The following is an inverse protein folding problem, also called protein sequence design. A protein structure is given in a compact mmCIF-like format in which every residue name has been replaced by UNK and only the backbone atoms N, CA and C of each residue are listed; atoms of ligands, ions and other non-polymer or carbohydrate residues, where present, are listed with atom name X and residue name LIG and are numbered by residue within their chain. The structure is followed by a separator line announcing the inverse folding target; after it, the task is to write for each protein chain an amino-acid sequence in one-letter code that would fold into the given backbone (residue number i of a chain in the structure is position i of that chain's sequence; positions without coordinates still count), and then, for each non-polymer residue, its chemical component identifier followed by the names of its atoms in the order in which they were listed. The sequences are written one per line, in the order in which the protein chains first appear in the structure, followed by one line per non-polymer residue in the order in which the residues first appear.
data_IF_780041516152
#
_entry.id   IF_780041516152
#
_cell.length_a   1.000
_cell.length_b   1.000
_cell.length_c   1.000
_cell.angle_alpha   90.00
_cell.angle_beta   90.00
_cell.angle_gamma   90.00
#
_symmetry.space_group_name_H-M   'P 1'
#
loop_
_entity.id
_entity.type
_entity.pdbx_description
1 polymer ?
#
# COMPACT_ATOMS: atom_id res chain seq x y z
N UNK A 1 -1.45 12.41 -12.70
CA UNK A 1 -1.36 13.32 -12.08
C UNK A 1 -0.86 14.39 -13.06
N UNK A 2 -1.68 15.39 -13.01
CA UNK A 2 -1.78 17.10 -13.81
C UNK A 2 -0.72 18.00 -12.50
N UNK A 3 -0.09 18.98 -13.59
CA UNK A 3 0.69 19.77 -12.93
C UNK A 3 -0.03 20.85 -11.32
N UNK A 4 -1.20 20.45 -11.75
CA UNK A 4 -2.03 21.67 -10.70
C UNK A 4 -2.55 20.31 -9.73
N UNK A 5 -2.84 19.56 -9.57
CA UNK A 5 -3.08 18.42 -8.34
C UNK A 5 -1.37 18.07 -7.89
N UNK A 6 -0.65 18.04 -8.43
CA UNK A 6 0.82 18.12 -8.12
C UNK A 6 0.71 18.84 -6.94
N UNK A 7 0.87 20.06 -7.17
CA UNK A 7 1.01 21.66 -6.54
C UNK A 7 0.02 21.76 -5.18
N UNK A 8 -1.16 20.98 -5.78
CA UNK A 8 -2.05 21.35 -4.31
C UNK A 8 -1.37 20.05 -3.37
N UNK A 9 -1.19 18.72 -3.72
CA UNK A 9 -0.83 17.54 -2.56
C UNK A 9 1.00 17.93 -2.28
N UNK A 10 1.44 18.63 -2.87
CA UNK A 10 2.80 19.54 -2.58
C UNK A 10 2.54 20.80 -1.22
N UNK A 11 1.20 21.19 -1.54
CA UNK A 11 0.76 22.69 -0.66
C UNK A 11 0.28 21.65 0.75
N UNK A 12 -0.43 20.78 0.61
CA UNK A 12 -1.33 19.89 1.67
C UNK A 12 -0.18 19.25 2.50
N UNK A 13 1.20 18.40 2.00
CA UNK A 13 2.15 18.11 2.88
C UNK A 13 3.09 19.43 3.70
N UNK A 14 2.81 20.30 3.13
CA UNK A 14 3.80 21.72 3.52
C UNK A 14 3.18 21.62 4.99
N UNK A 15 1.55 21.95 4.80
CA UNK A 15 0.72 22.40 5.89
C UNK A 15 0.79 21.19 7.12
N UNK A 16 1.62 20.14 6.88
CA UNK A 16 1.55 18.76 8.05
C UNK A 16 2.36 19.44 9.39
N UNK A 17 1.03 19.24 10.20
CA UNK A 17 2.32 19.66 12.11
C UNK A 17 3.12 19.19 11.82
N UNK A 18 3.44 18.09 11.39
CA UNK A 18 5.01 17.63 11.97
C UNK A 18 5.90 17.24 10.79
N UNK A 19 7.57 17.23 10.51
CA UNK A 19 8.18 17.27 9.27
C UNK A 19 7.40 15.32 9.22
N UNK A 20 7.85 15.56 7.90
CA UNK A 20 7.64 14.22 7.14
C UNK A 20 9.25 13.66 6.46
N UNK A 21 8.98 12.06 6.80
CA UNK A 21 10.01 11.67 5.93
C UNK A 21 9.46 11.32 4.75
N UNK A 22 8.53 11.31 3.93
CA UNK A 22 8.00 10.94 2.65
C UNK A 22 6.30 11.05 2.88
N UNK A 23 5.74 11.07 1.87
CA UNK A 23 4.60 10.99 1.31
C UNK A 23 4.49 10.93 -0.05
N UNK A 24 3.42 9.78 -0.17
CA UNK A 24 3.50 8.89 -1.32
C UNK A 24 2.09 8.57 -1.68
N UNK A 25 1.71 8.44 -2.98
CA UNK A 25 0.62 8.41 -3.87
C UNK A 25 0.09 6.54 -3.32
N UNK A 26 -0.98 6.00 -3.02
CA UNK A 26 -1.39 4.33 -2.65
C UNK A 26 -2.77 4.80 -2.94
N UNK A 27 -3.71 3.59 -2.88
CA UNK A 27 -4.69 3.80 -3.64
C UNK A 27 -5.05 3.06 -4.84
N UNK A 28 -5.78 3.62 -5.93
CA UNK A 28 -6.51 2.99 -6.85
C UNK A 28 -5.01 3.65 -8.36
N UNK A 29 -4.77 4.51 -7.71
CA UNK A 29 -3.63 5.22 -8.53
C UNK A 29 -2.62 4.88 -8.63
N UNK A 30 -2.07 4.23 -6.98
CA UNK A 30 -1.04 3.43 -7.31
C UNK A 30 -1.13 1.60 -7.95
N UNK A 31 -2.03 1.63 -7.76
CA UNK A 31 -2.89 -0.10 -8.11
C UNK A 31 -3.26 0.00 -9.50
N UNK A 32 -3.04 1.17 -10.06
CA UNK A 32 -2.89 0.70 -12.04
C UNK A 32 -4.53 1.29 -12.63
N UNK A 33 -5.64 1.63 -11.65
CA UNK A 33 -6.95 1.45 -11.72
C UNK A 33 -7.54 2.73 -11.41
N UNK A 34 -6.90 3.91 -11.72
CA UNK A 34 -8.04 5.66 -11.00
C UNK A 34 -9.14 5.26 -12.17
N UNK A 35 -10.29 5.54 -11.66
CA UNK A 35 -11.10 6.08 -11.83
C UNK A 35 -11.41 7.77 -11.85
N UNK A 36 -12.07 8.54 -12.70
CA UNK A 36 -12.56 9.74 -12.82
C UNK A 36 -12.55 10.49 -11.44
N UNK A 37 -13.41 9.73 -10.58
CA UNK A 37 -13.88 9.99 -9.20
C UNK A 37 -12.88 9.32 -7.90
N UNK A 38 -11.52 8.90 -7.95
CA UNK A 38 -11.07 8.65 -7.36
C UNK A 38 -10.38 8.82 -6.47
N UNK A 39 -9.99 8.67 -5.08
CA UNK A 39 -9.26 9.60 -4.22
C UNK A 39 -8.24 9.78 -4.50
N UNK A 40 -7.57 10.87 -3.56
CA UNK A 40 -5.82 10.85 -3.95
C UNK A 40 -5.49 10.28 -2.28
N UNK A 41 -5.50 8.97 -2.45
CA UNK A 41 -5.24 8.01 -0.87
C UNK A 41 -3.34 8.45 -0.84
N UNK A 42 -3.18 9.65 0.02
CA UNK A 42 -1.85 10.29 0.32
C UNK A 42 -1.72 9.45 1.60
N UNK A 43 -0.15 9.11 1.37
CA UNK A 43 0.67 8.07 2.70
C UNK A 43 1.68 8.43 3.22
N UNK A 44 2.06 8.34 4.66
CA UNK A 44 3.45 8.98 4.54
C UNK A 44 3.90 8.63 6.09
N UNK A 45 5.41 8.38 6.28
CA UNK A 45 5.72 8.60 7.93
C UNK A 45 6.09 10.26 7.93
N UNK A 46 5.58 10.07 9.21
CA UNK A 46 6.17 11.60 9.96
C UNK A 46 7.14 11.53 11.14
N UNK A 47 7.52 12.60 11.92
CA UNK A 47 8.51 12.45 12.71
C UNK A 47 8.10 13.09 13.84
N UNK A 48 7.64 12.11 14.78
CA UNK A 48 7.19 12.98 16.20
C UNK A 48 8.51 13.56 16.79
N UNK A 49 7.93 14.97 17.72
CA UNK A 49 9.07 15.66 18.21
C UNK A 49 9.93 14.70 19.50
N UNK A 50 10.77 15.06 19.93
CA UNK A 50 11.69 14.08 21.18
C UNK A 50 10.91 14.13 22.36
N UNK A 51 10.51 15.45 22.99
CA UNK A 51 9.85 15.56 23.71
C UNK A 51 8.22 14.81 23.94
N UNK A 52 7.31 15.02 22.75
CA UNK A 52 6.28 14.05 22.89
C UNK A 52 6.48 12.31 23.26
N UNK A 53 7.58 11.81 22.24
CA UNK A 53 7.72 10.14 22.69
C UNK A 53 8.50 10.00 23.81
N UNK A 54 9.45 10.94 24.74
CA UNK A 54 10.37 10.47 25.86
C UNK A 54 8.95 10.91 26.91
N UNK A 55 8.20 12.08 26.71
CA UNK A 55 7.45 11.98 27.72
C UNK A 55 6.45 11.10 28.04
N UNK A 56 5.64 11.17 29.24
CA UNK A 56 5.03 10.35 29.84
C UNK A 56 3.46 10.11 29.19
N UNK A 57 3.45 10.73 28.04
CA UNK A 57 1.57 10.87 27.48
C UNK A 57 1.67 9.71 26.68
N UNK A 58 1.13 8.87 26.40
CA UNK A 58 1.36 8.44 24.61
C UNK A 58 0.83 9.36 23.88
N UNK A 59 1.81 9.65 23.12
CA UNK A 59 1.84 10.43 21.67
C UNK A 59 0.79 9.96 20.23
N UNK A 60 0.74 10.70 19.52
CA UNK A 60 -0.79 10.61 18.69
C UNK A 60 0.25 9.71 17.44
N UNK A 61 0.67 8.77 17.66
CA UNK A 61 1.25 8.26 16.56
C UNK A 61 0.44 8.00 15.24
N UNK A 62 -1.11 8.13 15.06
CA UNK A 62 -1.54 8.61 13.49
C UNK A 62 -2.06 9.83 13.19
N UNK A 63 -1.98 10.24 12.00
CA UNK A 63 -2.67 11.08 11.73
C UNK A 63 -3.45 11.12 10.16
N UNK A 64 -4.90 10.88 10.65
CA UNK A 64 -5.85 10.90 9.90
C UNK A 64 -6.87 12.14 9.28
N UNK A 65 -6.49 12.78 7.86
CA UNK A 65 -7.25 13.36 7.53
C UNK A 65 -7.91 13.32 5.88
N UNK A 66 -9.50 13.35 6.00
CA UNK A 66 -9.84 13.43 4.59
C UNK A 66 -10.31 14.93 4.43
N UNK A 67 -10.01 15.53 3.39
CA UNK A 67 -10.49 16.18 2.93
C UNK A 67 -11.13 16.49 1.22
N UNK A 68 -12.18 17.66 0.87
CA UNK A 68 -12.12 18.02 -0.21
C UNK A 68 -12.04 19.12 -0.72
N UNK A 69 -11.30 19.21 -1.11
CA UNK A 69 -10.60 20.37 -1.57
C UNK A 69 -10.71 21.00 -3.44
N UNK A 70 -11.29 21.80 -3.58
CA UNK A 70 -11.86 22.36 -4.90
C UNK A 70 -11.63 20.85 -5.73
N UNK A 71 -11.45 20.28 -6.28
CA UNK A 71 -11.20 18.95 -7.00
C UNK A 71 -10.42 17.84 -7.14
N UNK A 72 -10.20 17.93 -5.62
CA UNK A 72 -9.18 16.62 -4.86
C UNK A 72 -10.17 16.11 -3.80
N UNK A 73 -10.51 15.04 -3.82
CA UNK A 73 -10.96 13.97 -2.92
C UNK A 73 -10.07 13.52 -2.06
N UNK A 74 -8.90 13.90 -1.02
CA UNK A 74 -7.77 13.21 0.19
C UNK A 74 -8.47 12.58 0.84
N UNK A 75 -7.64 11.50 1.14
CA UNK A 75 -7.48 10.74 1.90
C UNK A 75 -6.00 10.88 2.71
N UNK A 76 -5.46 11.48 3.65
CA UNK A 76 -4.64 11.17 4.03
C UNK A 76 -4.11 10.36 5.09
N UNK A 77 -3.75 9.92 5.48
CA UNK A 77 -2.81 8.86 6.58
C UNK A 77 -1.52 8.73 6.66
N UNK A 78 -0.76 9.32 7.87
CA UNK A 78 0.75 9.26 8.24
C UNK A 78 0.79 8.82 9.74
N UNK A 79 1.70 8.13 9.65
CA UNK A 79 2.19 7.23 10.82
C UNK A 79 3.33 7.93 11.34
N UNK A 80 3.45 7.45 12.72
CA UNK A 80 4.95 8.28 13.33
C UNK A 80 6.32 7.53 12.98
N UNK A 81 7.22 8.19 12.54
CA UNK A 81 8.66 7.03 12.32
C UNK A 81 8.26 5.53 12.96
N UNK A 82 8.12 5.25 13.96
CA UNK A 82 8.88 4.74 15.37
C UNK A 82 7.41 3.52 14.25
N UNK A 83 6.17 3.95 14.78
CA UNK A 83 5.40 3.25 14.50
C UNK A 83 5.27 2.37 13.17
N UNK A 84 5.74 2.98 12.13
CA UNK A 84 6.06 2.85 10.89
C UNK A 84 7.32 1.51 10.42
N UNK A 85 8.29 1.83 11.14
CA UNK A 85 9.26 0.81 11.14
C UNK A 85 8.85 -0.21 11.75
N UNK A 86 7.75 -0.23 12.96
CA UNK A 86 7.34 -1.34 13.38
C UNK A 86 6.41 -2.35 13.05
N UNK A 87 5.63 -1.59 11.76
CA UNK A 87 4.93 -2.44 10.98
C UNK A 87 5.75 -3.17 9.96
N UNK A 88 6.76 -2.38 9.68
CA UNK A 88 7.79 -3.25 8.83
C UNK A 88 8.25 -4.76 9.10
N UNK A 89 8.60 -4.31 10.35
CA UNK A 89 8.87 -5.73 10.85
C UNK A 89 8.08 -7.07 11.64
N UNK A 90 6.55 -5.79 11.91
CA UNK A 90 5.57 -7.00 11.32
C UNK A 90 5.05 -7.63 9.85
N UNK A 91 6.08 -7.42 9.18
CA UNK A 91 5.69 -8.33 7.96
C UNK A 91 4.41 -7.77 7.03
N UNK A 92 3.82 -6.42 7.54
CA UNK A 92 2.67 -5.71 6.96
C UNK A 92 2.68 -5.35 5.59
N UNK A 93 2.75 -5.92 4.49
CA UNK A 93 2.61 -5.63 3.03
C UNK A 93 2.33 -4.63 2.82
N UNK A 94 1.27 -3.49 3.32
CA UNK A 94 0.76 -2.37 3.00
C UNK A 94 1.59 -1.14 3.31
N UNK A 95 2.54 -1.02 4.28
CA UNK A 95 3.34 -0.35 4.24
C UNK A 95 4.38 -0.05 3.45
N UNK A 96 4.93 -1.70 3.35
CA UNK A 96 6.05 -1.83 1.80
C UNK A 96 5.46 -1.28 0.83
N UNK A 97 4.27 -1.48 0.01
CA UNK A 97 3.70 -0.67 -1.15
C UNK A 97 3.44 0.73 -0.77
N UNK A 98 3.34 1.28 0.13
CA UNK A 98 3.40 2.62 0.57
C UNK A 98 5.20 3.02 0.54
N UNK A 99 6.07 2.32 1.11
CA UNK A 99 7.27 2.59 0.97
C UNK A 99 8.02 3.09 -0.61
N UNK A 100 7.18 1.76 -1.25
CA UNK A 100 8.11 1.84 -2.46
C UNK A 100 7.48 2.50 -3.89
N UNK A 101 6.37 2.82 -3.24
CA UNK A 101 5.26 3.60 -4.21
C UNK A 101 6.53 4.46 -4.91
N UNK A 102 6.26 4.10 -6.17
CA UNK A 102 7.08 5.33 -7.59
C UNK A 102 6.06 6.56 -7.65
N UNK A 103 4.92 6.49 -6.83
CA UNK A 103 4.08 8.21 -6.90
C UNK A 103 4.46 9.14 -5.93
N UNK A 104 5.75 9.71 -6.01
CA UNK A 104 6.16 10.43 -4.14
C UNK A 104 5.58 11.71 -4.95
N UNK A 105 5.16 12.33 -3.54
CA UNK A 105 5.04 13.54 -3.05
C UNK A 105 5.72 14.37 -2.62
N UNK A 106 6.25 13.74 -1.73
CA UNK A 106 7.52 14.77 -0.93
C UNK A 106 8.66 13.15 0.13
N UNK A 107 9.47 13.69 -0.22
CA UNK A 107 10.66 12.73 -0.11
C UNK A 107 11.87 13.10 0.69
N UNK A 108 12.79 12.45 2.06
CA UNK A 108 14.04 13.05 1.91
C UNK A 108 15.36 12.23 1.70
N UNK A 109 16.35 12.18 2.13
CA UNK A 109 17.46 11.09 1.69
C UNK A 109 17.43 10.03 2.85
N UNK A 110 16.76 10.01 3.88
CA UNK A 110 16.10 9.05 4.36
C UNK A 110 15.25 7.91 3.84
N UNK A 111 14.63 8.88 3.16
CA UNK A 111 13.38 7.93 2.03
C UNK A 111 14.15 6.74 1.65
N UNK A 112 15.10 7.33 0.72
CA UNK A 112 15.82 5.84 0.14
C UNK A 112 17.07 4.97 1.22
N UNK A 113 17.27 5.85 1.87
CA UNK A 113 18.08 4.69 2.67
C UNK A 113 16.93 3.57 3.71
N UNK A 114 15.77 4.12 4.30
CA UNK A 114 15.25 3.21 4.40
C UNK A 114 14.16 2.57 3.70
N UNK A 115 14.17 2.86 2.28
CA UNK A 115 13.47 1.12 0.97
C UNK A 115 14.95 0.71 0.97
N UNK A 116 16.56 0.97 1.32
CA UNK A 116 17.36 0.41 1.12
C UNK A 116 17.24 -0.80 2.27
N UNK A 117 17.19 -0.26 3.49
CA UNK A 117 17.14 -1.21 4.63
C UNK A 117 15.54 -2.19 4.57
N UNK A 118 14.64 -1.77 4.11
CA UNK A 118 12.96 -2.40 4.00
C UNK A 118 13.29 -3.73 3.32
N UNK A 119 14.60 -3.60 2.24
CA UNK A 119 14.41 -4.86 1.87
C UNK A 119 14.95 -5.93 2.63
N UNK A 120 15.67 -5.76 3.90
CA UNK A 120 15.78 -6.65 4.87
C UNK A 120 14.85 -7.31 5.53
N UNK A 121 13.30 -6.39 5.54
CA UNK A 121 12.37 -6.59 6.06
C UNK A 121 11.14 -7.64 5.82
N UNK A 122 11.86 -7.89 4.39
CA UNK A 122 10.46 -8.52 3.92
C UNK A 122 10.86 -10.00 4.16
N UNK A 123 10.01 -10.89 4.21
CA UNK A 123 10.19 -12.64 4.62
C UNK A 123 9.23 -13.48 3.99
N UNK A 124 9.35 -13.96 4.10
CA UNK A 124 8.28 -15.28 2.92
C UNK A 124 7.17 -15.58 4.10
N UNK A 125 7.02 -15.01 5.02
CA UNK A 125 5.68 -14.69 5.55
C UNK A 125 5.26 -13.47 5.34
N UNK A 126 5.41 -12.76 4.55
CA UNK A 126 4.48 -11.76 4.23
C UNK A 126 3.10 -12.40 3.23
N UNK A 127 3.29 -13.75 2.57
CA UNK A 127 2.39 -14.36 2.43
C UNK A 127 1.05 -14.68 3.24
N UNK A 128 1.07 -14.19 4.45
CA UNK A 128 -0.09 -14.02 5.09
C UNK A 128 -1.05 -13.08 5.00
N UNK A 129 -0.25 -12.15 5.44
CA UNK A 129 -0.75 -10.28 4.77
C UNK A 129 -1.30 -10.49 3.81
N UNK A 130 -0.58 -11.07 2.41
CA UNK A 130 -1.71 -11.21 1.41
C UNK A 130 -2.53 -12.00 1.24
N UNK A 131 -2.46 -12.83 1.28
CA UNK A 131 -3.70 -13.82 1.12
C UNK A 131 -4.89 -13.86 2.75
N UNK A 132 -4.43 -12.83 3.76
CA UNK A 132 -5.31 -12.08 4.76
C UNK A 132 -6.35 -11.16 3.91
N UNK A 133 -5.43 -10.21 3.51
CA UNK A 133 -6.19 -9.30 2.51
C UNK A 133 -7.23 -9.83 1.56
N UNK A 134 -7.09 -10.81 0.78
CA UNK A 134 -7.19 -11.11 -0.89
C UNK A 134 -8.56 -11.84 -0.04
N UNK A 135 -8.85 -12.49 0.95
CA UNK A 135 -9.91 -13.15 1.25
C UNK A 135 -11.29 -12.10 1.96
N UNK A 136 -10.40 -10.83 2.87
CA UNK A 136 -10.83 -9.51 3.54
C UNK A 136 -11.70 -9.34 2.01
N UNK A 137 -11.06 -9.07 0.66
CA UNK A 137 -11.91 -8.22 -0.36
C UNK A 137 -12.41 -8.81 -1.02
N UNK A 138 -12.42 -10.87 -1.20
CA UNK A 138 -13.44 -11.65 -1.76
C UNK A 138 -14.25 -11.64 -1.01
N UNK A 139 -14.55 -11.56 0.46
CA UNK A 139 -16.05 -11.82 1.25
C UNK A 139 -16.58 -10.75 1.60
N UNK A 140 -16.20 -9.04 0.86
CA UNK A 140 -16.85 -8.22 0.39
C UNK A 140 -17.55 -8.25 -1.09
N UNK A 141 -16.42 -8.88 -1.63
CA UNK A 141 -17.00 -9.48 -3.21
C UNK A 141 -18.53 -10.11 -3.45
N UNK A 142 -18.43 -11.05 -2.81
CA UNK A 142 -18.92 -12.56 -2.51
C UNK A 142 -20.32 -12.05 -1.88
N UNK A 143 -20.36 -10.90 -0.81
CA UNK A 143 -21.58 -10.77 0.06
C UNK A 143 -22.26 -10.03 -1.02
N UNK A 144 -21.84 -8.93 -1.63
CA UNK A 144 -22.68 -7.86 -1.86
C UNK A 144 -23.84 -8.32 -3.30
N UNK A 145 -25.20 -8.43 -2.99
CA UNK A 145 -25.85 -8.90 -3.56
C UNK A 145 -25.86 -8.47 -5.26
N UNK A 146 -25.25 -7.26 -5.55
CA UNK A 146 -24.99 -6.94 -6.93
C UNK A 146 -23.10 -6.50 -7.01
N UNK A 147 -22.70 -7.85 -7.04
CA UNK A 147 -20.77 -7.91 -6.64
C UNK A 147 -20.53 -6.76 -7.71
N UNK A 148 -19.54 -5.86 -7.11
CA UNK A 148 -18.66 -4.79 -7.72
C UNK A 148 -17.34 -4.98 -7.97
N UNK A 149 -17.08 -4.48 -9.08
CA UNK A 149 -15.62 -4.99 -9.94
C UNK A 149 -14.13 -4.38 -8.74
N UNK A 150 -15.02 -3.33 -7.96
CA UNK A 150 -13.59 -2.72 -7.05
C UNK A 150 -13.43 -3.68 -6.48
N UNK A 151 -13.91 -4.37 -5.42
CA UNK A 151 -13.09 -5.54 -4.44
C UNK A 151 -12.26 -6.56 -4.91
N UNK A 152 -13.24 -6.72 -6.34
CA UNK A 152 -12.29 -8.13 -6.95
C UNK A 152 -11.07 -7.95 -7.98
N UNK A 153 -10.60 -6.31 -8.28
CA UNK A 153 -9.44 -6.02 -8.73
C UNK A 153 -8.42 -6.13 -7.53
N UNK A 154 -9.25 -5.27 -6.02
CA UNK A 154 -8.26 -5.70 -5.04
C UNK A 154 -7.66 -7.38 -4.34
N UNK A 155 -8.57 -7.92 -5.37
CA UNK A 155 -7.93 -9.35 -4.84
C UNK A 155 -6.96 -9.96 -5.60
N UNK A 156 -7.47 -9.81 -6.95
CA UNK A 156 -6.25 -9.84 -7.99
C UNK A 156 -5.21 -9.06 -7.44
N UNK A 157 -4.83 -7.91 -7.79
CA UNK A 157 -3.46 -6.91 -7.27
C UNK A 157 -3.27 -7.79 -6.32
N UNK A 158 -3.40 -8.24 -5.15
CA UNK A 158 -3.19 -8.17 -3.67
C UNK A 158 -1.95 -9.42 -3.86
N UNK A 159 -2.71 -10.56 -4.75
CA UNK A 159 -2.78 -11.72 -4.77
C UNK A 159 -1.17 -11.85 -5.43
N UNK A 160 -1.24 -10.74 -6.65
CA UNK A 160 -0.26 -10.93 -7.69
C UNK A 160 0.75 -10.30 -6.94
N UNK A 161 0.47 -9.18 -6.06
CA UNK A 161 1.74 -8.14 -5.40
C UNK A 161 2.85 -9.20 -4.40
N UNK A 162 1.43 -10.73 -3.65
CA UNK A 162 2.18 -11.59 -3.12
C UNK A 162 2.96 -12.18 -3.96
N UNK A 163 2.96 -12.87 -4.83
CA UNK A 163 3.31 -14.29 -5.82
C UNK A 163 4.39 -13.34 -6.44
N UNK A 164 4.72 -12.10 -7.21
CA UNK A 164 5.68 -11.30 -7.55
C UNK A 164 6.66 -11.60 -5.99
N UNK A 165 6.20 -10.67 -4.93
CA UNK A 165 7.32 -10.77 -3.91
C UNK A 165 7.85 -12.21 -3.72
N UNK A 166 6.75 -12.98 -3.53
CA UNK A 166 7.61 -14.25 -3.07
C UNK A 166 8.81 -15.15 -3.86
N UNK A 167 8.31 -14.54 -4.93
CA UNK A 167 9.23 -15.11 -6.86
C UNK A 167 10.33 -14.18 -6.57
N UNK A 168 10.67 -12.89 -6.41
CA UNK A 168 11.49 -11.43 -6.46
C UNK A 168 12.06 -11.02 -5.69
N UNK A 169 11.63 -11.24 -4.42
CA UNK A 169 11.44 -10.52 -3.35
C UNK A 169 11.61 -8.48 -3.10
N UNK A 170 10.85 -8.30 -4.43
CA UNK A 170 10.53 -6.81 -4.92
C UNK A 170 9.16 -6.90 -4.64
N UNK A 171 8.68 -5.68 -4.24
CA UNK A 171 7.27 -4.87 -4.07
C UNK A 171 6.80 -4.36 -5.69
N UNK A 172 5.55 -4.59 -6.16
CA UNK A 172 5.15 -4.10 -7.08
C UNK A 172 3.47 -4.25 -6.60
N UNK A 173 2.65 -2.86 -6.59
CA UNK A 173 2.01 -2.84 -6.39
C UNK A 173 0.52 -2.46 -7.33
N UNK A 174 1.24 -2.21 -8.55
CA UNK A 174 0.39 -1.85 -10.00
C UNK A 174 0.01 -3.26 -10.80
N UNK A 175 -1.26 -3.47 -10.71
CA UNK A 175 -2.08 -4.35 -11.43
C UNK A 175 -1.85 -4.64 -13.06
N UNK A 176 -1.70 -3.56 -13.46
CA UNK A 176 -1.39 -3.64 -14.53
C UNK A 176 -0.04 -3.86 -15.65
N UNK A 177 1.14 -3.17 -14.47
CA UNK A 177 2.18 -4.23 -14.75
C UNK A 177 2.53 -4.82 -14.38
N UNK A 178 2.06 -5.54 -13.11
CA UNK A 178 1.95 -7.20 -12.49
C UNK A 178 1.20 -7.64 -14.17
N UNK A 179 0.27 -7.50 -14.53
CA UNK A 179 -0.36 -8.53 -15.77
C UNK A 179 0.29 -8.75 -17.07
N UNK A 180 1.34 -7.81 -17.18
CA UNK A 180 2.36 -8.61 -18.09
C UNK A 180 3.08 -9.37 -17.97
N UNK A 181 3.34 -9.42 -16.98
CA UNK A 181 3.97 -11.28 -16.07
C UNK A 181 3.14 -12.04 -16.49
N UNK A 182 1.78 -11.70 -15.36
CA UNK A 182 0.94 -12.95 -15.18
C UNK A 182 -0.04 -13.36 -16.67
N UNK A 183 -0.37 -12.20 -17.51
CA UNK A 183 -1.18 -12.19 -18.50
C UNK A 183 -2.34 -13.19 -18.64
N UNK A 184 -3.06 -12.42 -17.34
CA UNK A 184 -4.13 -12.99 -16.76
C UNK A 184 -5.30 -12.49 -17.84
N UNK A 185 -5.77 -12.86 -19.02
CA UNK A 185 -6.53 -12.31 -19.96
C UNK A 185 -8.14 -11.52 -19.49
N UNK A 186 -8.94 -11.40 -18.42
CA UNK A 186 -10.18 -11.02 -17.85
C UNK A 186 -9.63 -9.82 -16.92
N UNK A 187 -8.38 -9.26 -16.75
CA UNK A 187 -8.29 -8.31 -15.84
C UNK A 187 -8.24 -6.97 -16.58
N UNK A 188 -7.70 -6.84 -18.24
CA UNK A 188 -7.79 -5.58 -18.50
C UNK A 188 -9.40 -4.92 -18.71
N UNK A 189 -10.25 -6.11 -18.92
CA UNK A 189 -11.58 -6.02 -18.79
C UNK A 189 -12.63 -5.26 -17.66
N UNK A 190 -11.76 -5.62 -16.58
CA UNK A 190 -12.49 -6.06 -15.42
C UNK A 190 -11.88 -4.22 -14.78
N UNK A 191 -10.52 -3.75 -15.23
CA UNK A 191 -10.15 -2.40 -15.05
C UNK A 191 -10.88 -1.47 -15.96
N UNK A 192 -11.48 -2.04 -17.20
CA UNK A 192 -12.35 -1.08 -18.47
C UNK A 192 -13.51 -0.76 -17.33
N UNK A 193 -14.54 -2.10 -17.28
CA UNK A 193 -15.42 -1.87 -16.32
C UNK A 193 -15.34 -0.96 -14.95
N UNK A 194 -14.42 -1.19 -14.11
CA UNK A 194 -14.32 0.17 -13.53
C UNK A 194 -14.16 1.41 -13.63
N UNK A 195 -13.57 1.64 -15.02
CA UNK A 195 -13.22 2.69 -15.32
C UNK A 195 -14.43 3.79 -16.15
N UNK A 196 -15.65 2.85 -16.62
CA UNK A 196 -16.84 2.87 -17.19
C UNK A 196 -17.78 3.74 -16.04
N UNK A 197 -17.36 3.62 -15.16
CA UNK A 197 -18.68 4.29 -13.72
C UNK A 197 -19.54 3.14 -13.53
N UNK A 198 -20.17 3.85 -12.61
CA UNK A 198 -20.78 2.95 -10.97
C UNK A 198 -21.78 2.16 -11.74
N UNK A 199 -22.49 2.28 -13.11
CA UNK A 199 -23.63 1.77 -13.59
C UNK A 199 -23.37 -0.01 -14.30
N UNK A 200 -22.02 0.21 -14.28
CA UNK A 200 -21.63 -0.47 -15.16
C UNK A 200 -20.60 -1.89 -14.77
N UNK A 201 -20.32 -1.47 -13.23
CA UNK A 201 -19.47 -1.82 -12.08
C UNK A 201 -20.07 -3.11 -11.57
N UNK A 202 -21.01 -3.66 -12.17
CA UNK A 202 -21.74 -4.79 -11.45
C UNK A 202 -21.38 -5.83 -12.73
N UNK A 203 -21.41 -7.43 -12.00
CA UNK A 203 -21.21 -8.77 -12.19
C UNK A 203 -21.91 -9.56 -12.76
N UNK A 204 -22.13 -10.53 -13.44
CA UNK A 204 -22.98 -11.38 -13.65
C UNK A 204 -23.17 -12.88 -12.72
N UNK A 205 -24.11 -13.27 -12.53
CA UNK A 205 -23.91 -14.48 -11.58
C UNK A 205 -23.13 -15.56 -12.02
N UNK A 206 -23.02 -15.91 -13.67
CA UNK A 206 -22.10 -16.50 -14.11
C UNK A 206 -20.44 -16.44 -13.96
N UNK A 207 -20.36 -14.83 -13.80
CA UNK A 207 -18.77 -14.49 -13.81
C UNK A 207 -18.49 -14.72 -12.17
N UNK A 208 -19.19 -14.61 -11.53
CA UNK A 208 -18.80 -15.09 -10.15
C UNK A 208 -18.34 -16.77 -9.77
N UNK A 209 -18.67 -17.58 -10.42
CA UNK A 209 -17.77 -19.04 -10.30
C UNK A 209 -16.84 -19.48 -11.11
N UNK A 210 -16.61 -18.13 -11.99
CA UNK A 210 -15.18 -18.17 -12.79
C UNK A 210 -14.08 -17.33 -11.83
N UNK A 211 -14.95 -16.20 -11.07
CA UNK A 211 -13.35 -15.78 -10.58
C UNK A 211 -13.10 -16.18 -8.95
N UNK A 212 -14.49 -17.17 -8.57
CA UNK A 212 -14.03 -18.47 -7.55
C UNK A 212 -13.33 -19.35 -7.39
N UNK A 213 -13.27 -19.86 -8.69
CA UNK A 213 -11.97 -20.89 -9.01
C UNK A 213 -10.24 -20.57 -9.25
N UNK A 214 -10.51 -18.86 -9.79
CA UNK A 214 -9.13 -18.08 -9.98
C UNK A 214 -9.28 -17.71 -8.88
N UNK A 215 -9.73 -17.11 -7.85
CA UNK A 215 -9.07 -16.69 -6.42
C UNK A 215 -8.56 -17.89 -5.60
N UNK A 216 -9.43 -19.14 -5.71
CA UNK A 216 -8.52 -20.32 -4.81
C UNK A 216 -7.07 -20.75 -5.75
N UNK A 217 -7.34 -20.51 -7.03
CA UNK A 217 -5.96 -20.89 -7.67
C UNK A 217 -5.18 -20.23 -7.50
N UNK A 218 -5.39 -18.68 -7.23
CA UNK A 218 -4.19 -17.91 -7.11
C UNK A 218 -3.55 -18.25 -5.72
N UNK A 219 -4.92 -18.29 -4.72
CA UNK A 219 -4.41 -18.09 -3.36
C UNK A 219 -3.23 -19.99 -3.21
N UNK A 220 -3.17 -20.79 -3.60
CA UNK A 220 -2.72 -21.98 -3.87
C UNK A 220 -1.24 -21.49 -4.43
N UNK A 221 -1.08 -20.39 -5.55
CA UNK A 221 -0.24 -20.56 -6.17
C UNK A 221 0.42 -19.15 -5.62
N UNK A 222 -0.07 -18.72 -4.52
CA UNK A 222 0.51 -17.59 -3.48
C UNK A 222 1.35 -18.58 -2.15
N UNK A 223 0.72 -19.31 -1.72
CA UNK A 223 0.92 -20.46 -1.16
C UNK A 223 2.16 -21.31 -1.70
N UNK A 224 2.36 -21.69 -2.86
CA UNK A 224 3.25 -22.29 -3.13
C UNK A 224 4.44 -21.75 -3.79
N UNK A 225 4.29 -20.15 -3.93
CA UNK A 225 5.59 -19.59 -4.16
C UNK A 225 5.99 -18.83 -2.91
N UNK A 226 5.51 -19.02 -1.66
CA UNK A 226 6.25 -18.73 -0.24
C UNK A 226 7.01 -19.62 0.05
N UNK A 227 6.52 -21.32 -0.14
CA UNK A 227 6.91 -22.69 -0.13
C UNK A 227 8.01 -22.55 -0.35
N UNK A 228 8.21 -22.46 -2.29
CA UNK A 228 9.31 -22.27 -3.02
C UNK A 228 10.30 -21.19 -2.77
N UNK A 229 10.33 -19.86 -2.20
CA UNK A 229 10.53 -18.78 -1.93
C UNK A 229 12.32 -18.59 -1.28
N UNK A 230 12.71 -17.91 -1.64
CA UNK A 230 14.42 -17.98 -1.11
C UNK A 230 14.46 -16.63 -0.09
N UNK A 231 13.15 -16.27 -0.10
CA UNK A 231 12.89 -14.94 1.33
C UNK A 231 13.48 -15.61 3.56
N UNK A 232 13.95 -15.21 3.61
CA UNK A 232 14.11 -15.34 4.71
C UNK A 232 13.27 -15.44 5.45
N UNK A 233 12.63 -16.56 6.83
CA UNK A 233 11.78 -16.75 8.12
C UNK A 233 11.24 -15.19 8.52
N UNK A 234 13.02 -15.12 8.79
CA UNK A 234 12.56 -13.50 10.00
C UNK A 234 13.29 -12.01 9.95
N UNK A 235 12.84 -10.65 9.76
CA UNK A 235 13.30 -9.62 9.67
C UNK A 235 14.98 -9.65 9.96
N UNK A 236 16.07 -9.15 9.04
CA UNK A 236 17.12 -8.58 9.65
C UNK A 236 17.44 -7.22 10.47
N UNK A 237 16.38 -6.70 9.94
CA UNK A 237 16.80 -4.60 9.83
C UNK A 237 16.57 -4.10 10.96
N UNK A 238 16.21 -4.82 11.76
CA UNK A 238 15.36 -4.28 13.41
C UNK A 238 16.48 -2.99 14.09
N UNK A 239 18.02 -3.88 14.01
CA UNK A 239 19.09 -2.85 14.77
C UNK A 239 19.22 -1.59 13.93
N UNK A 240 19.09 -1.88 12.35
CA UNK A 240 19.54 -0.50 11.53
C UNK A 240 18.04 -0.10 11.47
N UNK A 241 17.29 -0.33 11.46
CA UNK A 241 16.11 0.88 11.59
C UNK A 241 15.82 1.39 12.85
N UNK A 242 16.15 0.60 13.99
CA UNK A 242 16.67 1.17 14.94
C UNK A 242 17.43 2.35 15.25
N UNK A 243 18.36 2.00 14.86
CA UNK A 243 19.92 3.23 14.03
C UNK A 243 19.58 4.74 13.29
N UNK A 244 18.30 4.16 12.38
CA UNK A 244 17.97 5.18 11.42
C UNK A 244 17.11 5.97 12.56
N UNK A 245 15.95 5.28 13.26
CA UNK A 245 15.29 5.90 13.88
C UNK A 245 15.69 7.46 15.03
N UNK A 246 16.94 6.83 15.44
CA UNK A 246 17.16 7.57 16.78
C UNK A 246 17.95 8.52 15.66
N UNK A 247 18.82 8.59 15.05
CA UNK A 247 19.40 9.43 14.07
C UNK A 247 18.38 10.23 13.33
N UNK A 248 17.04 9.72 12.81
CA UNK A 248 15.73 10.70 12.67
C UNK A 248 15.75 11.90 13.40
N UNK A 249 15.78 11.42 14.53
CA UNK A 249 14.69 11.67 15.96
C UNK A 249 15.43 12.85 16.66
N UNK A 250 17.11 12.73 16.57
CA UNK A 250 17.86 13.61 16.77
C UNK A 250 17.92 14.87 15.81
N UNK A 251 18.04 14.26 14.27
CA UNK A 251 18.36 15.42 13.30
C UNK A 251 16.87 16.31 13.01
N UNK A 252 15.74 15.87 13.09
CA UNK A 252 14.44 16.51 12.77
C UNK A 252 13.39 16.15 13.86
N UNK A 253 13.64 15.69 14.65
CA UNK A 253 12.79 16.05 16.08
C UNK A 253 13.15 17.16 17.15
N UNK A 254 12.68 18.12 16.78
CA UNK A 254 12.44 19.44 17.82
C UNK A 254 11.96 19.17 18.81
N UNK A 255 12.77 19.39 19.77
CA UNK A 255 12.08 19.72 21.58
C UNK A 255 11.07 20.23 21.67
#
# INVERSE_FOLDING_TARGET
MNKTENKQLQEIVSQQEYPLLFATISGAHLYGFPSPDSDYDLRGVHILPIAEVIGLNSPRETIEISRLEENIELDLVTHDIKKFFGLLLKRNGYVLEQLYSPLIVYTTPEHEELKAIASSCITKHHVYHYLGFAQTQWRLFSKENSPRVKPLLYVYRVLLTGIHLMQTGQIEANLVKLNQQFQLPYIPELIDRKLQGKEKSTLTNTDIDFHEREYLRLCQTLESASQSSNLPENPAAKQILHDLLVRVRIRYGKI
#
